data_IF_761500949935
#
_entry.id   IF_761500949935
#
_cell.length_a   1.000
_cell.length_b   1.000
_cell.length_c   1.000
_cell.angle_alpha   90.00
_cell.angle_beta   90.00
_cell.angle_gamma   90.00
#
_symmetry.space_group_name_H-M   'P 1'
#
loop_
_entity.id
_entity.type
_entity.pdbx_description
1 polymer ?
#
# COMPACT_ATOMS: atom_id res chain seq x y z
N UNK A 1 -41.47 -2.85 24.65
CA UNK A 1 -41.86 -3.71 23.07
C UNK A 1 -41.78 -2.80 22.32
N UNK A 2 -42.89 -1.63 22.24
CA UNK A 2 -42.81 -0.43 21.17
C UNK A 2 -41.76 0.42 20.96
N UNK A 3 -40.90 0.31 21.81
CA UNK A 3 -39.37 1.85 21.81
C UNK A 3 -38.35 0.37 20.61
N UNK A 4 -38.50 -0.11 20.96
CA UNK A 4 -37.62 -1.33 19.98
C UNK A 4 -37.66 -1.45 18.94
N UNK A 5 -39.40 -1.49 18.30
CA UNK A 5 -39.40 -1.55 17.03
C UNK A 5 -39.63 -0.23 16.31
N UNK A 6 -39.93 0.57 16.94
CA UNK A 6 -39.76 2.31 16.51
C UNK A 6 -37.87 2.77 16.50
N UNK A 7 -37.01 1.98 17.02
CA UNK A 7 -35.94 1.83 16.74
C UNK A 7 -35.57 1.08 15.36
N UNK A 8 -35.91 0.22 15.39
CA UNK A 8 -35.97 -1.16 14.63
C UNK A 8 -36.48 -0.28 13.00
N UNK A 9 -37.41 0.07 12.93
CA UNK A 9 -38.61 0.92 11.75
C UNK A 9 -37.24 1.99 11.55
N UNK A 10 -36.40 2.74 12.10
CA UNK A 10 -35.57 3.89 11.84
C UNK A 10 -34.25 3.46 11.66
N UNK A 11 -33.86 2.46 11.87
CA UNK A 11 -32.10 1.95 11.55
C UNK A 11 -33.06 1.05 10.19
N UNK A 12 -34.08 0.61 9.19
CA UNK A 12 -34.75 0.36 8.06
C UNK A 12 -34.89 1.55 7.41
N UNK A 13 -35.71 2.72 7.92
CA UNK A 13 -35.68 3.93 6.95
C UNK A 13 -34.32 4.28 6.30
N UNK A 14 -33.75 4.90 7.53
CA UNK A 14 -32.15 4.84 6.83
C UNK A 14 -31.36 3.77 6.25
N UNK A 15 -31.46 2.16 6.40
CA UNK A 15 -30.90 2.06 4.96
C UNK A 15 -31.55 1.75 3.74
N UNK A 16 -32.69 1.84 3.89
CA UNK A 16 -33.54 2.31 2.54
C UNK A 16 -33.67 3.68 1.87
N UNK A 17 -32.96 4.89 2.60
CA UNK A 17 -33.02 6.12 2.32
C UNK A 17 -30.87 6.19 2.23
N UNK A 18 -30.04 4.94 2.06
CA UNK A 18 -28.66 5.41 1.76
C UNK A 18 -28.83 5.68 0.42
N UNK A 19 -27.78 6.17 0.03
CA UNK A 19 -27.80 6.04 -1.39
C UNK A 19 -26.69 5.00 -1.19
N UNK A 20 -27.46 4.04 -2.27
CA UNK A 20 -26.29 3.19 -2.69
C UNK A 20 -25.61 3.22 -3.96
N UNK A 21 -25.60 4.67 -4.14
CA UNK A 21 -24.36 5.47 -4.92
C UNK A 21 -22.89 5.29 -5.26
N UNK A 22 -21.99 4.18 -4.50
CA UNK A 22 -20.58 3.61 -4.45
C UNK A 22 -20.80 2.50 -5.13
N UNK A 23 -21.62 2.12 -6.00
CA UNK A 23 -21.69 0.93 -6.71
C UNK A 23 -22.62 0.73 -8.21
N UNK A 24 -22.22 2.32 -8.68
CA UNK A 24 -21.98 2.47 -10.31
C UNK A 24 -20.88 3.14 -10.04
N UNK A 25 -19.56 2.18 -11.13
CA UNK A 25 -18.76 2.63 -11.29
C UNK A 25 -18.22 4.02 -11.94
N UNK A 26 -17.70 4.68 -12.12
CA UNK A 26 -17.18 5.95 -12.88
C UNK A 26 -17.43 5.88 -14.33
N UNK A 27 -18.71 6.63 -14.67
CA UNK A 27 -18.82 6.63 -16.13
C UNK A 27 -17.65 6.80 -17.20
N UNK A 28 -17.99 5.60 -17.63
CA UNK A 28 -16.37 5.57 -18.87
C UNK A 28 -15.95 6.47 -19.87
N UNK A 29 -16.46 7.91 -19.60
CA UNK A 29 -15.93 9.02 -20.32
C UNK A 29 -14.36 9.01 -20.06
N UNK A 30 -13.88 8.99 -18.77
CA UNK A 30 -12.79 9.35 -18.53
C UNK A 30 -11.29 8.73 -19.08
N UNK A 31 -11.80 7.24 -19.27
CA UNK A 31 -10.93 6.08 -19.73
C UNK A 31 -9.87 6.47 -20.89
N UNK A 32 -10.73 7.00 -21.65
CA UNK A 32 -10.38 6.79 -23.37
C UNK A 32 -9.57 8.20 -23.87
N UNK A 33 -9.18 9.24 -22.39
CA UNK A 33 -8.45 10.02 -22.58
C UNK A 33 -7.13 9.67 -21.81
N UNK A 34 -7.19 8.68 -21.21
CA UNK A 34 -6.06 8.18 -20.39
C UNK A 34 -5.46 7.10 -21.71
N UNK A 35 -5.51 6.85 -22.31
CA UNK A 35 -5.10 5.50 -22.87
C UNK A 35 -4.37 6.46 -24.53
N UNK A 36 -4.47 7.45 -24.89
CA UNK A 36 -3.49 8.24 -26.01
C UNK A 36 -2.23 8.52 -25.47
N UNK A 37 -2.03 8.80 -24.36
CA UNK A 37 -0.91 9.20 -23.56
C UNK A 37 0.52 8.20 -23.32
N UNK A 38 0.00 7.00 -22.80
CA UNK A 38 0.70 5.74 -22.26
C UNK A 38 1.07 4.53 -23.30
N UNK A 39 1.95 3.88 -23.59
CA UNK A 39 1.76 2.69 -24.21
C UNK A 39 1.72 1.56 -23.03
N UNK A 40 0.44 1.68 -22.15
CA UNK A 40 0.73 0.53 -21.19
C UNK A 40 -0.51 -0.96 -22.13
N UNK A 41 0.32 -1.94 -21.83
CA UNK A 41 -0.61 -3.47 -22.39
C UNK A 41 -0.94 -3.41 -20.68
N UNK A 42 -2.69 -4.05 -21.17
CA UNK A 42 -3.54 -4.52 -20.38
C UNK A 42 -3.72 -6.20 -20.49
N UNK A 43 -3.37 -6.66 -19.61
CA UNK A 43 -3.41 -8.12 -19.60
C UNK A 43 -4.49 -8.12 -18.69
N UNK A 44 -5.97 -9.18 -18.91
CA UNK A 44 -6.62 -9.17 -18.80
C UNK A 44 -6.51 -10.58 -17.43
N UNK A 45 -6.56 -10.55 -16.56
CA UNK A 45 -7.21 -11.97 -15.92
C UNK A 45 -7.98 -12.69 -15.52
N UNK A 46 -8.28 -13.77 -16.10
CA UNK A 46 -9.64 -14.58 -16.20
C UNK A 46 -10.22 -14.78 -14.84
N UNK A 47 -11.34 -14.45 -15.15
CA UNK A 47 -12.11 -14.24 -14.02
C UNK A 47 -12.27 -15.40 -12.68
N UNK A 48 -11.89 -16.58 -13.60
CA UNK A 48 -11.76 -17.60 -12.50
C UNK A 48 -10.30 -18.03 -12.40
N UNK A 49 -9.21 -17.37 -12.60
CA UNK A 49 -7.98 -18.08 -12.21
C UNK A 49 -8.51 -17.99 -10.34
N UNK A 50 -8.87 -17.07 -9.95
CA UNK A 50 -9.16 -16.84 -8.32
C UNK A 50 -9.46 -18.08 -7.74
N UNK A 51 -10.73 -19.05 -8.33
CA UNK A 51 -10.70 -19.82 -7.63
C UNK A 51 -10.46 -20.90 -7.85
N UNK A 52 -9.39 -21.61 -8.28
CA UNK A 52 -8.65 -22.83 -8.06
C UNK A 52 -7.26 -22.82 -7.37
N UNK A 53 -7.40 -21.63 -6.40
CA UNK A 53 -6.16 -21.55 -5.57
C UNK A 53 -6.93 -21.61 -4.27
N UNK A 54 -6.05 -23.28 -3.91
CA UNK A 54 -6.17 -23.81 -2.62
C UNK A 54 -5.19 -23.50 -2.21
N UNK A 55 -4.89 -22.70 -1.32
CA UNK A 55 -4.00 -22.50 -0.51
C UNK A 55 -3.79 -22.94 1.28
N UNK A 56 -3.00 -23.67 1.49
CA UNK A 56 -3.43 -23.86 2.96
C UNK A 56 -2.08 -22.39 3.46
N UNK A 57 -2.85 -21.66 4.65
CA UNK A 57 -2.14 -20.91 5.26
C UNK A 57 -1.01 -22.25 6.32
N UNK A 58 -0.22 -22.36 5.67
CA UNK A 58 0.67 -22.43 6.89
C UNK A 58 1.69 -21.22 7.75
N UNK A 59 1.21 -21.14 9.15
CA UNK A 59 1.02 -20.33 10.30
C UNK A 59 2.59 -21.07 10.95
N UNK A 60 4.25 -20.89 10.75
CA UNK A 60 5.04 -21.17 11.71
C UNK A 60 5.49 -19.98 12.27
N UNK A 61 5.36 -20.64 13.74
CA UNK A 61 6.40 -19.49 14.93
C UNK A 61 6.87 -20.11 14.83
N UNK A 62 8.37 -19.76 13.84
CA UNK A 62 9.76 -20.44 14.07
C UNK A 62 10.56 -18.43 14.17
N UNK A 63 11.59 -18.57 15.22
CA UNK A 63 12.42 -17.69 15.19
C UNK A 63 13.58 -17.50 13.96
N UNK A 64 12.87 -17.02 13.52
CA UNK A 64 13.77 -16.06 12.00
C UNK A 64 15.24 -15.94 12.36
N UNK A 65 15.86 -16.11 12.07
CA UNK A 65 17.57 -16.37 12.39
C UNK A 65 17.83 -15.01 11.03
N UNK A 66 17.22 -13.66 10.88
CA UNK A 66 17.92 -13.08 9.66
C UNK A 66 19.32 -12.31 10.12
N UNK A 67 20.35 -12.31 9.17
CA UNK A 67 21.77 -11.41 9.21
C UNK A 67 20.90 -9.84 8.85
N UNK A 68 21.40 -9.40 10.16
CA UNK A 68 21.56 -7.87 9.46
C UNK A 68 22.10 -7.27 9.10
N UNK A 69 21.49 -7.42 7.68
CA UNK A 69 21.79 -6.85 6.41
C UNK A 69 20.77 -6.48 5.55
N UNK A 70 21.07 -5.33 5.00
CA UNK A 70 20.51 -5.00 3.80
C UNK A 70 20.81 -4.91 2.54
N UNK A 71 20.30 -5.87 1.58
CA UNK A 71 20.33 -5.69 0.51
C UNK A 71 19.45 -4.94 -0.36
N UNK A 72 20.51 -4.22 -1.50
CA UNK A 72 19.96 -3.84 -2.40
C UNK A 72 21.03 -4.16 -3.85
N UNK A 73 20.54 -3.27 -4.63
CA UNK A 73 21.01 -2.71 -6.27
C UNK A 73 22.09 -2.78 -6.42
N UNK A 74 22.62 -1.46 -5.50
CA UNK A 74 24.12 -1.21 -5.76
C UNK A 74 24.87 -1.89 -4.50
N UNK A 75 24.55 -2.65 -3.78
CA UNK A 75 25.52 -3.17 -2.58
C UNK A 75 24.68 -3.79 -1.46
N UNK A 76 25.30 -4.25 -0.66
CA UNK A 76 25.01 -4.98 0.81
C UNK A 76 25.20 -3.80 1.74
N UNK A 77 24.29 -3.23 2.60
CA UNK A 77 24.74 -2.86 3.98
C UNK A 77 24.81 -3.45 5.20
N UNK A 78 25.76 -3.32 6.26
CA UNK A 78 25.97 -4.43 6.86
C UNK A 78 26.36 -3.80 8.18
N UNK A 79 26.80 -4.65 9.37
CA UNK A 79 27.51 -4.00 10.48
C UNK A 79 29.14 -3.14 9.71
N UNK A 80 29.65 -3.60 8.89
CA UNK A 80 30.96 -3.55 8.58
C UNK A 80 30.50 -1.94 7.52
N UNK A 81 29.66 -1.60 7.26
CA UNK A 81 29.31 -0.78 6.54
C UNK A 81 28.57 -1.10 5.20
N UNK A 82 28.58 -0.20 4.22
CA UNK A 82 28.63 -0.74 2.85
C UNK A 82 29.32 -0.77 1.83
N UNK A 83 28.92 -1.93 1.41
CA UNK A 83 30.00 -3.00 0.31
C UNK A 83 28.87 -2.96 -0.76
N UNK A 84 29.79 -1.98 -2.11
CA UNK A 84 28.83 -1.79 -3.25
C UNK A 84 29.53 -3.04 -4.33
N UNK A 85 28.26 -3.56 -5.16
CA UNK A 85 28.76 -4.74 -5.99
C UNK A 85 29.40 -4.01 -7.47
N UNK A 86 29.51 -2.82 -7.73
CA UNK A 86 29.90 -2.34 -8.58
C UNK A 86 30.36 -0.82 -8.37
N UNK A 87 31.49 0.03 -8.75
CA UNK A 87 32.06 1.25 -8.67
C UNK A 87 30.37 2.17 -8.82
N UNK A 88 30.55 2.84 -7.89
CA UNK A 88 29.38 4.38 -8.20
C UNK A 88 30.68 5.64 -8.30
N UNK A 89 30.06 6.37 -9.27
CA UNK A 89 30.19 8.15 -9.24
C UNK A 89 30.59 8.47 -8.00
N UNK A 90 31.55 9.39 -7.26
CA UNK A 90 31.79 9.96 -6.71
C UNK A 90 30.68 11.06 -6.25
N UNK A 91 29.74 11.61 -7.46
CA UNK A 91 28.52 12.28 -7.52
C UNK A 91 27.57 11.66 -6.33
N UNK A 92 27.56 10.27 -6.66
CA UNK A 92 26.31 9.33 -5.83
C UNK A 92 26.44 9.37 -4.80
N UNK A 93 27.86 9.36 -3.98
CA UNK A 93 28.34 9.27 -2.95
C UNK A 93 28.51 10.98 -2.07
N UNK A 94 27.89 11.89 -2.53
CA UNK A 94 28.36 13.41 -2.30
C UNK A 94 26.47 13.40 -1.35
N UNK A 95 26.64 13.57 0.57
CA UNK A 95 25.88 13.43 0.93
C UNK A 95 24.33 14.43 0.44
N UNK A 96 23.74 14.50 0.06
CA UNK A 96 22.46 14.68 -0.13
C UNK A 96 21.87 15.70 1.11
N UNK A 97 21.92 16.37 1.45
CA UNK A 97 21.05 17.54 2.72
C UNK A 97 19.75 17.98 2.01
N UNK A 98 19.30 18.12 1.25
CA UNK A 98 18.10 18.42 0.66
C UNK A 98 17.28 16.82 0.65
N UNK A 99 17.63 15.91 1.41
CA UNK A 99 16.72 14.74 1.08
C UNK A 99 16.64 14.12 2.58
N UNK A 100 15.88 13.89 3.14
CA UNK A 100 15.21 13.03 4.60
C UNK A 100 14.76 11.65 4.43
N UNK A 101 15.27 10.93 4.76
CA UNK A 101 15.19 9.50 5.36
C UNK A 101 13.84 9.09 6.32
N UNK A 102 13.16 8.82 6.17
CA UNK A 102 12.11 8.25 6.91
C UNK A 102 12.03 6.85 6.92
N UNK A 103 12.29 6.52 8.49
CA UNK A 103 11.78 5.18 8.61
C UNK A 103 10.83 4.86 9.39
N UNK A 104 9.70 4.09 9.12
CA UNK A 104 8.51 3.81 9.32
C UNK A 104 8.34 2.59 10.07
N UNK A 105 7.71 2.56 11.32
CA UNK A 105 7.37 0.83 12.04
C UNK A 105 6.16 0.69 11.12
N UNK A 106 6.30 -0.76 10.73
CA UNK A 106 4.75 -1.34 9.92
C UNK A 106 4.34 -1.64 11.03
N UNK A 107 4.23 -1.84 12.14
CA UNK A 107 3.23 -1.90 13.03
C UNK A 107 2.28 -0.23 13.60
N UNK A 108 2.36 0.42 12.32
CA UNK A 108 1.78 1.19 12.21
C UNK A 108 1.04 1.96 10.94
N UNK A 109 0.03 2.08 10.86
CA UNK A 109 -0.74 2.73 9.75
C UNK A 109 -0.45 3.65 9.22
N UNK A 110 -0.01 4.11 7.84
CA UNK A 110 0.43 5.15 7.17
C UNK A 110 0.15 6.20 7.19
N UNK A 111 -1.80 6.20 7.35
CA UNK A 111 -2.50 7.37 7.37
C UNK A 111 -2.09 8.14 9.05
N UNK A 112 -1.80 7.33 9.59
CA UNK A 112 -1.14 7.95 11.04
C UNK A 112 -0.18 8.88 11.01
N UNK A 113 0.77 7.69 10.28
CA UNK A 113 2.53 8.46 9.81
C UNK A 113 2.40 9.55 9.08
N UNK A 114 2.08 9.96 8.09
CA UNK A 114 1.27 11.27 7.22
C UNK A 114 0.82 12.52 8.11
N UNK A 115 0.07 11.75 8.93
CA UNK A 115 -0.55 12.99 9.76
C UNK A 115 0.40 13.69 10.42
N UNK A 116 1.55 12.85 11.12
CA UNK A 116 1.99 13.24 12.00
C UNK A 116 3.49 13.87 11.46
N UNK A 117 3.44 13.32 10.31
CA UNK A 117 4.69 13.90 9.38
C UNK A 117 4.14 15.02 9.10
N UNK A 118 2.67 15.56 8.38
CA UNK A 118 2.53 16.95 8.13
C UNK A 118 2.63 18.01 9.33
N UNK A 119 2.55 17.71 10.45
CA UNK A 119 3.00 18.65 11.87
C UNK A 119 4.34 18.79 11.50
N UNK A 120 5.67 18.10 11.22
CA UNK A 120 6.56 18.71 11.13
C UNK A 120 7.50 19.43 10.32
N UNK A 121 7.51 20.54 10.71
CA UNK A 121 8.36 21.82 9.84
C UNK A 121 9.45 21.24 8.91
N UNK A 122 8.67 21.30 7.48
CA UNK A 122 10.26 20.88 6.55
C UNK A 122 9.86 21.44 5.23
#
# INVERSE_FOLDING_TARGET
MERRVRLALGILIILLMSPWSSMVGPEDDETQRLVDERDVEFFSIRTDAYSDFVGTYALSDVEEERLIAAESRIGTFSSNGLELLRPLSSEVLEPRLDVQLFLVDNDRHMADVRNDLSEIPG
#
